data_IF_661409511685
#
_entry.id   IF_661409511685
#
_cell.length_a   1.000
_cell.length_b   1.000
_cell.length_c   1.000
_cell.angle_alpha   90.00
_cell.angle_beta   90.00
_cell.angle_gamma   90.00
#
_symmetry.space_group_name_H-M   'P 1'
#
loop_
_entity.id
_entity.type
_entity.pdbx_description
1 polymer ?
#
# COMPACT_ATOMS: atom_id res chain seq x y z
N UNK A 1 6.36 15.87 9.17
CA UNK A 1 6.88 14.89 8.21
C UNK A 1 6.51 13.60 8.79
N UNK A 2 6.20 12.40 8.06
CA UNK A 2 5.61 11.10 7.84
C UNK A 2 6.89 10.56 7.46
N UNK A 3 7.34 9.61 8.31
CA UNK A 3 8.74 8.45 8.05
C UNK A 3 8.03 7.24 7.24
N UNK A 4 7.85 6.48 6.40
CA UNK A 4 7.86 5.15 6.00
C UNK A 4 8.46 4.61 6.51
N UNK A 5 8.22 3.62 7.35
CA UNK A 5 9.61 2.44 7.27
C UNK A 5 9.37 0.71 6.79
N UNK A 6 9.81 0.59 6.22
CA UNK A 6 9.44 -0.60 5.62
C UNK A 6 9.77 -1.99 6.32
N UNK A 7 8.55 -3.07 6.21
CA UNK A 7 8.84 -4.03 7.48
C UNK A 7 8.45 -5.77 6.42
N UNK A 8 9.56 -6.34 6.10
CA UNK A 8 9.81 -7.64 5.89
C UNK A 8 9.88 -8.54 6.25
N UNK A 9 10.07 -8.57 7.80
CA UNK A 9 10.11 -9.98 8.73
C UNK A 9 8.32 -10.56 9.35
N UNK A 10 8.37 -11.63 8.60
CA UNK A 10 7.07 -12.32 8.50
C UNK A 10 6.28 -12.07 10.20
N UNK A 11 7.66 -12.37 11.00
CA UNK A 11 7.35 -12.71 12.56
C UNK A 11 6.38 -10.84 12.64
N UNK A 12 7.35 -10.11 12.75
CA UNK A 12 6.41 -8.65 12.69
C UNK A 12 5.50 -8.22 12.11
N UNK A 13 5.47 -8.43 11.14
CA UNK A 13 4.36 -8.28 10.26
C UNK A 13 3.39 -9.30 10.75
N UNK A 14 3.49 -10.46 10.89
CA UNK A 14 2.23 -11.33 11.42
C UNK A 14 1.86 -10.28 13.46
N UNK A 15 2.99 -9.69 13.96
CA UNK A 15 1.94 -8.90 15.04
C UNK A 15 1.52 -8.09 14.74
N UNK A 16 1.74 -7.10 14.03
CA UNK A 16 1.23 -5.62 13.58
C UNK A 16 0.20 -6.08 12.95
N UNK A 17 -0.28 -7.04 11.90
CA UNK A 17 -1.72 -7.18 11.29
C UNK A 17 -2.32 -8.88 11.39
N UNK A 18 -3.04 -9.13 12.53
CA UNK A 18 -3.81 -9.91 12.69
C UNK A 18 -4.52 -11.02 11.66
N UNK A 19 -3.38 -11.69 10.95
CA UNK A 19 -3.71 -11.89 9.46
C UNK A 19 -2.85 -13.71 9.24
N UNK A 20 -3.65 -14.19 8.38
CA UNK A 20 -2.89 -15.38 7.59
C UNK A 20 -2.19 -15.01 6.36
N UNK A 21 -1.09 -15.57 6.52
CA UNK A 21 0.13 -15.60 5.10
C UNK A 21 -0.57 -16.84 4.51
N UNK A 22 -0.49 -16.77 3.21
CA UNK A 22 -0.27 -17.84 2.03
C UNK A 22 0.94 -17.96 1.93
N UNK A 23 1.70 -19.48 2.02
CA UNK A 23 2.97 -19.74 1.41
C UNK A 23 3.45 -19.54 0.05
N UNK A 24 2.37 -19.15 -0.67
CA UNK A 24 2.98 -18.87 -2.03
C UNK A 24 3.20 -17.27 -2.69
N UNK A 25 2.73 -16.27 -1.27
CA UNK A 25 3.07 -15.17 -1.28
C UNK A 25 3.82 -14.93 -0.77
N UNK A 26 4.66 -13.65 -1.25
CA UNK A 26 5.16 -12.72 -0.75
C UNK A 26 4.44 -11.51 0.06
N UNK A 27 4.92 -11.37 1.54
CA UNK A 27 4.21 -10.00 2.49
C UNK A 27 5.44 -8.90 2.32
N UNK A 28 4.62 -8.10 2.75
CA UNK A 28 5.85 -6.45 3.15
C UNK A 28 4.80 -5.52 4.05
N UNK A 29 5.00 -4.72 5.05
CA UNK A 29 4.65 -3.92 5.34
C UNK A 29 5.11 -2.77 5.74
N UNK A 30 4.62 -1.39 5.94
CA UNK A 30 5.19 -0.24 6.17
C UNK A 30 4.28 0.46 7.25
N UNK A 31 5.01 0.99 8.34
CA UNK A 31 4.51 1.29 9.46
C UNK A 31 5.03 3.40 9.03
N UNK A 32 3.89 4.26 9.19
CA UNK A 32 4.12 5.33 8.93
C UNK A 32 4.63 6.06 10.57
N UNK A 33 5.35 6.80 10.88
CA UNK A 33 6.12 7.04 12.14
C UNK A 33 6.34 8.79 12.03
N UNK A 34 5.61 9.62 12.87
CA UNK A 34 5.48 10.99 13.35
C UNK A 34 7.18 11.39 13.78
N UNK A 35 7.20 13.16 14.10
CA UNK A 35 8.62 13.15 13.71
C UNK A 35 9.05 13.32 15.64
N UNK A 36 7.89 12.93 16.08
CA UNK A 36 8.14 12.40 17.27
C UNK A 36 8.36 11.01 17.57
N UNK A 37 8.07 9.96 16.96
CA UNK A 37 8.61 8.80 17.05
C UNK A 37 7.54 7.80 17.13
N UNK A 38 6.29 8.11 17.21
CA UNK A 38 4.73 7.68 17.10
C UNK A 38 4.16 7.14 16.12
N UNK A 39 3.58 6.18 16.04
CA UNK A 39 3.08 4.86 14.95
C UNK A 39 2.05 6.21 14.56
N UNK A 40 1.46 6.59 13.62
CA UNK A 40 0.21 7.02 12.92
C UNK A 40 -0.08 6.71 11.59
N UNK A 41 0.11 5.19 11.43
CA UNK A 41 -0.31 4.07 10.69
C UNK A 41 0.22 3.01 10.40
N UNK A 42 -0.24 2.20 9.83
CA UNK A 42 0.31 0.87 8.98
C UNK A 42 -0.57 0.06 7.46
N UNK A 43 0.23 -0.69 6.78
CA UNK A 43 0.18 -0.75 5.41
C UNK A 43 0.63 -2.18 5.25
N UNK A 44 -0.39 -3.01 4.63
CA UNK A 44 0.11 -4.26 4.38
C UNK A 44 0.09 -4.53 2.63
N UNK A 45 1.10 -5.07 2.26
CA UNK A 45 0.71 -5.52 0.87
C UNK A 45 1.28 -6.93 0.36
N UNK A 46 0.95 -7.74 -0.26
CA UNK A 46 0.73 -8.69 -0.58
C UNK A 46 1.17 -8.82 -2.06
N UNK A 47 2.50 -10.04 -2.80
CA UNK A 47 2.82 -9.84 -3.63
C UNK A 47 2.81 -11.41 -4.34
N UNK A 48 1.66 -11.59 -5.72
CA UNK A 48 2.06 -12.74 -6.27
C UNK A 48 2.38 -12.55 -7.63
N UNK A 49 3.40 -13.78 -7.49
CA UNK A 49 4.43 -12.45 -9.31
C UNK A 49 3.55 -11.58 -9.93
N UNK A 50 3.09 -11.40 -10.93
CA UNK A 50 3.06 -9.75 -11.25
C UNK A 50 1.99 -8.87 -10.66
N UNK A 51 1.47 -9.54 -9.74
CA UNK A 51 0.90 -8.85 -8.80
C UNK A 51 0.65 -8.48 -7.78
N UNK A 52 0.46 -7.47 -7.21
CA UNK A 52 0.46 -7.16 -5.63
C UNK A 52 -1.13 -6.35 -4.88
N UNK A 53 -1.42 -6.30 -3.67
CA UNK A 53 -2.62 -6.53 -3.22
C UNK A 53 -2.32 -5.56 -2.37
N UNK A 54 -3.22 -4.25 -2.48
CA UNK A 54 -2.58 -3.47 -1.09
C UNK A 54 -3.92 -4.32 0.00
N UNK A 55 -3.41 -4.88 0.88
CA UNK A 55 -4.53 -5.47 1.96
C UNK A 55 -5.32 -4.66 3.13
N UNK A 56 -3.91 -3.70 3.62
CA UNK A 56 -5.02 -3.21 4.75
C UNK A 56 -4.23 -1.83 4.28
N UNK A 57 -4.77 -1.12 5.06
CA UNK A 57 -4.09 0.38 5.59
C UNK A 57 -4.76 0.85 6.31
N UNK A 58 -4.21 1.02 7.95
CA UNK A 58 -4.87 1.81 9.13
C UNK A 58 -4.00 2.69 9.45
N UNK A 59 -5.04 3.62 9.47
CA UNK A 59 -4.63 5.68 9.59
C UNK A 59 -5.58 6.16 9.68
N UNK A 60 -5.53 7.35 9.98
CA UNK A 60 -5.92 8.32 9.60
C UNK A 60 -7.00 8.55 8.06
N UNK A 61 -7.95 7.75 7.52
CA UNK A 61 -8.23 7.87 5.79
C UNK A 61 -8.91 9.55 5.92
N UNK A 62 -9.21 10.50 6.92
CA UNK A 62 -9.32 11.92 6.62
C UNK A 62 -8.05 12.55 6.00
N UNK A 63 -6.87 12.20 6.56
CA UNK A 63 -5.55 12.68 6.51
C UNK A 63 -5.25 12.02 5.01
N UNK A 64 -5.47 12.47 3.46
CA UNK A 64 -5.28 12.15 2.35
C UNK A 64 -4.36 12.03 1.93
N UNK A 65 -2.93 13.19 2.60
CA UNK A 65 -1.94 13.02 2.04
C UNK A 65 -0.79 11.59 2.57
N UNK A 66 -1.02 11.50 3.87
CA UNK A 66 -0.92 10.09 4.97
C UNK A 66 -1.56 8.92 3.57
N UNK A 67 -2.84 8.44 3.64
CA UNK A 67 -3.13 7.95 2.62
C UNK A 67 -2.25 7.75 1.70
N UNK A 68 -2.12 8.76 0.58
CA UNK A 68 -1.07 8.43 -0.56
C UNK A 68 0.23 8.11 -0.43
N UNK A 69 1.08 8.64 0.67
CA UNK A 69 2.36 7.92 1.39
C UNK A 69 2.44 6.99 1.29
N UNK A 70 1.69 6.42 2.03
CA UNK A 70 0.91 4.49 2.20
C UNK A 70 0.92 4.03 1.06
N UNK A 71 0.46 4.24 0.10
CA UNK A 71 0.10 4.17 -1.44
C UNK A 71 1.52 3.86 -2.33
N UNK A 72 1.55 5.44 -2.15
CA UNK A 72 3.52 5.29 -3.26
C UNK A 72 4.08 4.63 -2.44
N UNK A 73 4.52 4.31 -1.49
CA UNK A 73 5.46 3.34 -0.80
C UNK A 73 5.30 1.64 -1.15
N UNK A 74 4.19 1.34 -0.57
CA UNK A 74 3.51 0.10 -1.05
C UNK A 74 3.85 -0.06 -2.20
N UNK A 75 3.70 0.55 -3.42
CA UNK A 75 3.76 0.25 -4.72
C UNK A 75 5.39 0.07 -5.42
N UNK A 76 6.06 1.57 -4.67
CA UNK A 76 7.84 1.35 -4.94
C UNK A 76 7.89 -0.10 -4.48
N UNK A 77 7.60 -0.39 -3.02
CA UNK A 77 7.82 -1.59 -2.61
C UNK A 77 7.31 -3.04 -3.40
N UNK A 78 6.31 -3.06 -3.81
CA UNK A 78 5.84 -3.91 -4.89
C UNK A 78 6.79 -3.59 -6.28
N UNK A 79 7.22 -3.09 -7.03
CA UNK A 79 7.96 -2.34 -7.84
C UNK A 79 9.34 -2.98 -8.02
N UNK A 80 9.98 -2.37 -6.62
CA UNK A 80 10.88 -3.40 -6.20
C UNK A 80 11.08 -5.27 -6.67
N UNK A 81 9.95 -4.96 -6.47
CA UNK A 81 10.09 -7.45 -6.31
C UNK A 81 9.09 -7.75 -7.30
N UNK A 82 9.38 -6.90 -8.58
CA UNK A 82 8.90 -6.96 -10.53
C UNK A 82 7.51 -7.61 -10.36
N UNK A 83 6.06 -6.26 -9.07
CA UNK A 83 5.05 -6.49 -9.38
C UNK A 83 4.76 -5.80 -10.40
N UNK A 84 3.97 -5.52 -11.24
CA UNK A 84 3.46 -4.43 -12.37
C UNK A 84 2.14 -3.97 -12.40
N UNK A 85 1.12 -4.92 -11.73
CA UNK A 85 -0.31 -4.38 -11.86
C UNK A 85 -0.77 -4.63 -10.49
N UNK A 86 -1.27 -3.79 -9.44
CA UNK A 86 -1.96 -3.01 -8.21
C UNK A 86 -2.77 -3.18 -8.67
N UNK A 87 -3.64 -3.79 -7.25
CA UNK A 87 -5.01 -4.23 -6.79
C UNK A 87 -5.49 -3.95 -5.36
N UNK A 88 -6.29 -2.96 -5.11
CA UNK A 88 -6.82 -2.86 -4.09
C UNK A 88 -8.52 -2.50 -3.80
N UNK A 89 -9.50 -3.15 -2.89
CA UNK A 89 -10.18 -3.20 -3.02
C UNK A 89 -11.39 -2.48 -1.40
N UNK A 90 -10.23 -1.73 -0.94
CA UNK A 90 -10.60 -0.57 0.18
C UNK A 90 -11.55 0.30 0.50
N UNK A 91 -12.75 0.87 -0.07
CA UNK A 91 -13.28 1.55 -0.35
C UNK A 91 -13.27 2.78 0.28
N UNK A 92 -12.56 2.64 1.86
CA UNK A 92 -12.81 4.04 2.19
C UNK A 92 -11.26 5.05 1.40
N UNK A 93 -10.42 4.34 1.23
CA UNK A 93 -9.67 4.97 0.20
C UNK A 93 -10.12 5.49 -0.99
N UNK A 94 -10.85 5.36 -1.72
CA UNK A 94 -11.55 5.23 -2.65
C UNK A 94 -10.81 6.69 -3.96
N UNK A 95 -11.39 7.79 -3.21
CA UNK A 95 -10.68 9.32 -3.60
C UNK A 95 -9.46 9.27 -4.08
N UNK A 96 -8.42 8.65 -2.87
CA UNK A 96 -7.28 9.05 -3.15
C UNK A 96 -6.65 7.81 -4.26
N UNK A 97 -7.38 6.56 -4.39
CA UNK A 97 -6.87 5.37 -5.60
C UNK A 97 -7.14 6.02 -6.82
N UNK A 98 -8.72 6.98 -6.83
CA UNK A 98 -8.61 7.37 -7.89
C UNK A 98 -7.99 8.48 -8.68
N UNK A 99 -7.59 9.13 -7.61
CA UNK A 99 -6.63 10.26 -7.68
C UNK A 99 -5.44 10.12 -8.09
N UNK A 100 -4.66 8.62 -7.87
CA UNK A 100 -3.34 7.80 -8.32
C UNK A 100 -3.71 7.59 -9.78
N UNK A 101 -5.04 7.11 -10.26
CA UNK A 101 -4.81 6.46 -11.74
C UNK A 101 -5.41 5.49 -11.38
N UNK A 102 -5.70 5.11 -10.09
CA UNK A 102 -6.28 3.38 -10.14
C UNK A 102 -8.18 3.49 -11.24
N UNK A 103 -8.26 2.11 -11.34
CA UNK A 103 -9.46 2.33 -11.69
C UNK A 103 -10.50 1.23 -11.51
N UNK A 104 -11.63 1.41 -10.58
CA UNK A 104 -12.44 0.62 -10.47
C UNK A 104 -12.97 -0.48 -11.36
N UNK A 105 -12.88 -1.31 -11.03
CA UNK A 105 -13.22 -2.62 -12.45
C UNK A 105 -13.46 -3.45 -11.28
N UNK A 106 -15.25 -3.50 -11.38
CA UNK A 106 -16.56 -4.18 -10.38
C UNK A 106 -16.54 -4.21 -8.67
N UNK A 107 -15.66 -3.17 -8.42
CA UNK A 107 -14.95 -3.22 -6.66
C UNK A 107 -13.68 -3.43 -6.78
N UNK A 108 -12.95 -3.51 -7.40
CA UNK A 108 -11.75 -3.44 -7.20
C UNK A 108 -10.55 -2.66 -8.22
N UNK A 109 -9.83 -2.04 -7.38
CA UNK A 109 -9.12 -0.74 -7.65
C UNK A 109 -7.76 -0.97 -8.28
N UNK A 110 -7.80 -0.87 -10.00
CA UNK A 110 -6.92 -1.66 -10.03
C UNK A 110 -5.80 -0.70 -11.14
N UNK A 111 -4.43 -0.92 -11.21
CA UNK A 111 -3.60 -0.40 -12.54
C UNK A 111 -2.15 -0.51 -12.40
N UNK A 112 -1.58 -0.26 -13.18
CA UNK A 112 -0.25 -0.64 -14.15
C UNK A 112 0.92 0.21 -13.08
N UNK A 113 1.47 -0.35 -12.65
CA UNK A 113 2.35 0.56 -11.21
C UNK A 113 2.92 1.86 -11.76
N UNK A 114 3.76 1.63 -13.05
CA UNK A 114 4.44 2.78 -13.60
C UNK A 114 3.71 3.43 -13.90
N UNK A 115 2.78 3.57 -14.08
CA UNK A 115 1.55 4.54 -14.31
C UNK A 115 0.94 5.23 -13.23
N UNK A 116 0.45 4.91 -12.42
CA UNK A 116 -0.20 5.01 -10.68
C UNK A 116 1.36 5.79 -10.42
N UNK A 117 2.59 5.54 -10.18
CA UNK A 117 3.83 5.86 -9.74
C UNK A 117 3.92 7.15 -10.57
N UNK A 118 3.69 7.75 -11.42
CA UNK A 118 3.66 9.10 -12.14
C UNK A 118 2.96 9.54 -12.33
N UNK A 119 1.12 8.73 -12.33
CA UNK A 119 0.08 9.43 -12.57
C UNK A 119 0.08 11.11 -11.57
N UNK A 120 0.45 11.49 -10.63
CA UNK A 120 0.25 12.87 -9.57
C UNK A 120 1.45 13.28 -9.98
N UNK A 121 2.29 13.01 -10.39
CA UNK A 121 3.86 14.00 -10.29
C UNK A 121 3.60 14.55 -11.91
N UNK A 122 2.84 13.70 -12.99
CA UNK A 122 2.20 14.46 -14.38
C UNK A 122 1.69 15.71 -14.12
N UNK A 123 1.10 16.46 -13.08
CA UNK A 123 -0.12 17.21 -12.67
C UNK A 123 0.46 18.68 -12.51
#
# INVERSE_FOLDING_TARGET
MIFYKPETNLSNIADLFDTYFEQSSVYGAYVGIDEDGNSVGKCLMKINGYNCEIVSIDCDFSDKLLVEGFLRAALNFCANRSAYMAHCSITEIKDVLLHLGFENKNGVYSGDIPTLLKGSCCK
#
